data_IF_808625317458
#
_entry.id   IF_808625317458
#
_cell.length_a   1.000
_cell.length_b   1.000
_cell.length_c   1.000
_cell.angle_alpha   90.00
_cell.angle_beta   90.00
_cell.angle_gamma   90.00
#
_symmetry.space_group_name_H-M   'P 1'
#
loop_
_entity.id
_entity.type
_entity.pdbx_description
1 polymer ?
#
# COMPACT_ATOMS: atom_id res chain seq x y z
N UNK A 1 36.16 -15.25 -0.58
CA UNK A 1 34.35 -14.85 -0.03
C UNK A 1 34.09 -14.64 1.54
N UNK A 2 33.53 -13.80 2.11
CA UNK A 2 32.97 -13.89 3.45
C UNK A 2 31.69 -14.79 3.23
N UNK A 3 31.60 -15.99 4.09
CA UNK A 3 30.44 -16.81 4.25
C UNK A 3 29.05 -15.77 4.30
N UNK A 4 27.99 -15.70 3.72
CA UNK A 4 26.90 -15.32 4.02
C UNK A 4 26.02 -15.63 5.07
N UNK A 5 25.91 -15.20 5.66
CA UNK A 5 24.58 -16.18 6.79
C UNK A 5 23.71 -15.08 7.19
N UNK A 6 22.63 -16.05 8.13
CA UNK A 6 21.30 -14.90 8.36
C UNK A 6 21.45 -13.98 9.09
N UNK A 7 22.31 -13.53 10.25
CA UNK A 7 23.10 -12.22 10.65
C UNK A 7 23.88 -11.78 9.90
N UNK A 8 24.58 -11.90 8.81
CA UNK A 8 25.07 -10.88 7.89
C UNK A 8 24.60 -9.86 7.29
N UNK A 9 25.04 -7.97 7.58
CA UNK A 9 24.13 -7.19 7.34
C UNK A 9 23.71 -7.32 5.93
N UNK A 10 22.48 -7.05 5.10
CA UNK A 10 21.71 -7.43 4.11
C UNK A 10 22.10 -5.42 3.78
N UNK A 11 21.47 -5.13 4.31
CA UNK A 11 21.17 -3.30 3.84
C UNK A 11 21.29 -2.72 5.28
N UNK A 12 22.05 -1.35 4.72
CA UNK A 12 22.47 -0.37 5.47
C UNK A 12 20.81 0.84 4.69
N UNK A 13 20.14 1.50 5.38
CA UNK A 13 18.59 1.93 4.91
C UNK A 13 18.69 3.43 6.04
N UNK A 14 19.05 4.93 5.59
CA UNK A 14 19.26 5.59 6.15
C UNK A 14 17.89 6.39 6.16
N UNK A 15 17.31 6.79 7.29
CA UNK A 15 16.37 7.84 7.68
C UNK A 15 16.68 9.40 8.24
N UNK A 16 15.72 9.94 8.29
CA UNK A 16 15.82 11.21 8.67
C UNK A 16 16.14 11.52 9.51
N UNK A 17 15.49 10.73 10.70
CA UNK A 17 15.84 10.41 12.89
C UNK A 17 15.05 11.90 13.13
N UNK A 18 14.95 11.71 14.54
CA UNK A 18 14.30 12.92 15.23
C UNK A 18 15.70 14.26 15.35
N UNK A 19 17.04 13.66 15.26
CA UNK A 19 18.12 14.36 15.57
C UNK A 19 19.13 15.05 14.36
N UNK A 20 18.35 15.36 13.13
CA UNK A 20 18.49 16.47 11.95
C UNK A 20 19.63 15.55 11.49
N UNK A 21 20.31 14.95 11.60
CA UNK A 21 21.32 13.63 11.07
C UNK A 21 20.95 12.37 10.91
N UNK A 22 20.87 11.96 9.14
CA UNK A 22 20.12 10.40 8.97
C UNK A 22 21.12 9.79 9.77
N UNK A 23 20.18 8.35 10.06
CA UNK A 23 21.01 7.46 11.01
C UNK A 23 20.69 6.19 10.18
N UNK A 24 21.70 5.16 9.84
CA UNK A 24 21.60 4.05 9.03
C UNK A 24 21.03 2.77 9.34
N UNK A 25 19.90 2.58 9.81
CA UNK A 25 19.15 1.57 10.29
C UNK A 25 19.92 0.42 9.25
N UNK A 26 20.44 -1.10 10.26
CA UNK A 26 21.48 -1.63 9.79
C UNK A 26 20.61 -3.12 10.14
N UNK A 27 19.87 -3.60 8.64
CA UNK A 27 19.45 -4.90 9.03
C UNK A 27 19.86 -5.98 8.60
N UNK A 28 19.66 -7.16 9.05
CA UNK A 28 20.35 -8.49 8.91
C UNK A 28 19.44 -9.05 7.73
N UNK A 29 19.88 -10.06 7.23
CA UNK A 29 19.04 -10.94 6.05
C UNK A 29 18.02 -11.87 6.54
N UNK A 30 18.21 -12.07 8.12
CA UNK A 30 16.96 -12.27 8.72
C UNK A 30 15.41 -11.79 9.05
N UNK A 31 15.95 -10.40 9.12
CA UNK A 31 14.92 -9.52 9.45
C UNK A 31 13.92 -9.02 7.98
N UNK A 32 14.46 -9.20 6.77
CA UNK A 32 14.04 -9.00 5.68
C UNK A 32 13.00 -9.94 5.58
N UNK A 33 13.98 -11.33 5.56
CA UNK A 33 13.14 -12.81 5.06
C UNK A 33 12.06 -13.21 5.86
N UNK A 34 12.19 -12.39 7.35
CA UNK A 34 10.85 -12.56 8.63
C UNK A 34 9.81 -11.71 7.94
N UNK A 35 10.19 -10.56 7.72
CA UNK A 35 8.91 -9.76 7.07
C UNK A 35 8.32 -10.50 5.44
N UNK A 36 8.89 -11.16 5.26
CA UNK A 36 8.78 -11.15 3.52
C UNK A 36 7.90 -12.51 3.76
N UNK A 37 8.00 -13.32 4.58
CA UNK A 37 7.49 -14.93 5.05
C UNK A 37 6.29 -15.08 5.58
N UNK A 38 6.08 -13.62 6.47
CA UNK A 38 4.87 -13.40 7.57
C UNK A 38 3.65 -12.93 5.95
N UNK A 39 4.36 -11.99 5.15
CA UNK A 39 3.09 -11.37 4.17
C UNK A 39 2.63 -12.63 2.82
N UNK A 40 4.04 -13.30 2.50
CA UNK A 40 3.43 -14.19 1.28
C UNK A 40 2.01 -14.38 1.58
N UNK A 41 2.02 -15.15 2.52
CA UNK A 41 1.00 -16.77 2.71
C UNK A 41 -0.30 -15.64 2.39
N UNK A 42 -0.43 -14.28 3.03
CA UNK A 42 -1.77 -13.43 3.00
C UNK A 42 -1.96 -13.12 1.31
N UNK A 43 -1.14 -13.15 0.58
CA UNK A 43 -1.32 -12.56 -0.33
C UNK A 43 -1.21 -13.26 -2.00
N UNK A 44 -0.55 -14.52 -1.87
CA UNK A 44 -0.03 -15.37 -2.96
C UNK A 44 -1.32 -15.88 -3.92
N UNK A 45 -2.11 -16.52 -3.29
CA UNK A 45 -3.43 -17.22 -3.80
C UNK A 45 -4.44 -15.91 -4.41
N UNK A 46 -4.15 -14.34 -4.36
CA UNK A 46 -5.06 -13.48 -5.15
C UNK A 46 -3.73 -12.72 -6.42
N UNK A 47 -2.58 -13.98 -6.58
CA UNK A 47 -1.79 -13.54 -7.93
C UNK A 47 -1.69 -14.88 -8.85
N UNK A 48 -1.81 -14.16 -10.17
CA UNK A 48 -1.57 -15.45 -10.98
C UNK A 48 -0.61 -16.05 -10.86
N UNK A 49 0.02 -17.18 -11.88
CA UNK A 49 1.51 -18.20 -11.66
C UNK A 49 2.39 -16.96 -12.15
N UNK A 50 2.24 -16.29 -12.81
CA UNK A 50 2.83 -15.22 -13.53
C UNK A 50 2.37 -13.50 -13.64
N UNK A 51 2.50 -12.60 -12.35
CA UNK A 51 2.31 -11.76 -11.84
C UNK A 51 3.08 -10.42 -11.90
N UNK A 52 2.87 -9.20 -12.22
CA UNK A 52 3.83 -8.45 -12.20
C UNK A 52 3.28 -7.14 -11.50
N UNK A 53 4.44 -6.48 -10.49
CA UNK A 53 4.48 -5.33 -9.96
C UNK A 53 5.29 -4.47 -10.84
N UNK A 54 4.31 -2.70 -10.60
CA UNK A 54 5.21 -1.98 -10.76
C UNK A 54 5.89 -1.33 -9.76
N UNK A 55 7.49 -1.11 -9.84
CA UNK A 55 8.16 -0.30 -8.96
C UNK A 55 8.29 0.61 -9.65
N UNK A 56 7.67 1.99 -9.15
CA UNK A 56 7.95 3.45 -8.84
C UNK A 56 7.94 3.54 -7.69
N UNK A 57 8.11 2.91 -6.34
CA UNK A 57 8.86 4.03 -5.23
C UNK A 57 10.14 3.91 -5.58
N UNK A 58 10.58 4.80 -4.82
CA UNK A 58 12.21 4.43 -4.52
C UNK A 58 12.95 3.00 -3.90
N UNK A 59 13.71 2.92 -4.56
CA UNK A 59 14.05 1.48 -3.44
C UNK A 59 14.86 1.43 -2.62
N UNK A 60 15.33 2.89 -2.67
CA UNK A 60 16.01 3.53 -1.00
C UNK A 60 14.43 3.35 0.01
N UNK A 61 13.60 3.06 -0.01
CA UNK A 61 12.79 3.47 0.82
C UNK A 61 12.19 2.01 1.06
N UNK A 62 12.47 1.64 2.46
CA UNK A 62 12.16 0.21 3.13
C UNK A 62 10.75 -0.85 2.52
N UNK A 63 9.75 -0.25 2.37
CA UNK A 63 8.65 -0.71 2.20
C UNK A 63 8.64 -1.25 0.51
N UNK A 64 9.48 -0.25 -0.31
CA UNK A 64 9.50 -0.92 -1.78
C UNK A 64 10.38 -1.69 -1.80
N UNK A 65 11.35 -1.78 -0.80
CA UNK A 65 12.27 -3.00 -0.78
C UNK A 65 11.93 -4.15 -0.43
N UNK A 66 10.95 -3.94 0.64
CA UNK A 66 10.80 -5.55 0.97
C UNK A 66 9.29 -5.91 -0.16
N UNK A 67 8.63 -5.14 -0.75
CA UNK A 67 7.98 -5.86 -1.83
C UNK A 67 8.83 -6.16 -3.12
N UNK A 68 9.93 -6.08 -3.17
CA UNK A 68 10.88 -6.21 -4.37
C UNK A 68 11.40 -7.53 -4.05
N UNK A 69 11.65 -7.52 -2.74
CA UNK A 69 12.18 -9.08 -2.56
C UNK A 69 10.96 -10.02 -2.48
N UNK A 70 10.01 -9.73 -1.70
CA UNK A 70 8.86 -10.19 -1.88
C UNK A 70 8.78 -10.79 -3.21
N UNK A 71 8.05 -9.96 -4.11
CA UNK A 71 7.52 -10.35 -5.73
C UNK A 71 8.68 -11.56 -5.86
N UNK A 72 10.02 -11.02 -6.05
CA UNK A 72 11.17 -11.87 -6.64
C UNK A 72 11.20 -13.21 -5.67
N UNK A 73 10.92 -13.52 -4.54
CA UNK A 73 10.47 -15.02 -3.68
C UNK A 73 9.59 -16.05 -4.01
N UNK A 74 8.67 -14.92 -4.84
CA UNK A 74 6.95 -15.63 -5.28
C UNK A 74 7.27 -16.08 -6.88
N UNK A 75 8.57 -15.80 -7.32
CA UNK A 75 8.70 -15.89 -9.28
C UNK A 75 7.79 -14.64 -10.23
N UNK A 76 8.04 -14.09 -9.26
CA UNK A 76 7.23 -12.06 -9.84
C UNK A 76 8.08 -11.55 -10.66
N UNK A 77 7.19 -10.98 -11.41
CA UNK A 77 8.26 -9.94 -12.83
C UNK A 77 7.92 -8.42 -11.65
N UNK A 78 9.09 -7.81 -12.65
CA UNK A 78 9.15 -6.13 -11.70
C UNK A 78 9.53 -5.38 -13.21
N UNK A 79 8.66 -4.56 -13.29
CA UNK A 79 8.49 -3.17 -14.19
C UNK A 79 8.67 -2.23 -13.70
N UNK A 80 9.62 -1.70 -13.76
CA UNK A 80 10.80 -0.52 -13.57
C UNK A 80 10.02 1.16 -14.00
N UNK A 81 9.34 2.29 -13.53
CA UNK A 81 8.53 3.80 -13.83
C UNK A 81 9.13 4.32 -13.10
N UNK A 82 9.45 5.68 -13.73
CA UNK A 82 9.72 6.70 -13.01
C UNK A 82 8.34 7.12 -12.57
N UNK A 83 7.64 8.08 -11.28
CA UNK A 83 6.29 8.28 -10.81
C UNK A 83 5.99 9.59 -12.14
N UNK A 84 6.60 10.09 -12.48
CA UNK A 84 6.30 10.97 -13.66
C UNK A 84 5.97 10.30 -14.76
N UNK A 85 6.14 8.79 -14.94
CA UNK A 85 5.66 8.37 -16.65
C UNK A 85 4.95 7.25 -16.07
N UNK A 86 4.05 6.91 -14.92
CA UNK A 86 2.97 5.99 -14.99
C UNK A 86 2.06 5.87 -15.68
N UNK A 87 1.66 7.51 -16.13
CA UNK A 87 0.63 7.63 -16.95
C UNK A 87 0.44 7.85 -17.81
N UNK A 88 -0.08 8.08 -19.09
CA UNK A 88 0.20 8.72 -20.69
C UNK A 88 0.33 9.84 -20.70
N UNK A 89 0.13 10.55 -19.19
CA UNK A 89 0.11 12.21 -19.33
C UNK A 89 1.54 12.67 -19.16
N UNK A 90 2.64 11.91 -18.54
CA UNK A 90 4.22 11.80 -18.83
C UNK A 90 4.86 11.11 -19.28
N UNK A 91 4.30 10.09 -20.41
CA UNK A 91 4.73 8.99 -21.12
C UNK A 91 4.64 8.85 -23.04
N UNK A 92 5.11 8.46 -23.41
CA UNK A 92 4.73 8.10 -24.81
C UNK A 92 5.59 7.01 -25.27
N UNK A 93 5.05 6.51 -25.97
CA UNK A 93 3.63 6.17 -26.23
C UNK A 93 2.47 5.76 -25.92
N UNK A 94 2.96 5.20 -24.69
CA UNK A 94 2.11 5.03 -23.55
C UNK A 94 2.34 4.69 -22.18
N UNK A 95 1.96 4.69 -21.18
CA UNK A 95 2.41 5.08 -19.44
C UNK A 95 2.32 3.78 -18.91
N UNK A 96 3.44 3.29 -18.01
CA UNK A 96 3.93 2.22 -17.39
C UNK A 96 3.05 1.48 -17.02
N UNK A 97 1.76 2.19 -16.42
CA UNK A 97 0.87 0.85 -16.33
C UNK A 97 -0.11 0.39 -17.53
N UNK A 98 -0.49 1.01 -18.20
CA UNK A 98 -0.52 0.25 -19.45
C UNK A 98 0.34 -1.11 -20.29
N UNK A 99 1.28 -0.20 -20.46
CA UNK A 99 2.68 -0.94 -20.93
C UNK A 99 2.63 -2.40 -20.16
N UNK A 100 2.78 -2.23 -18.45
CA UNK A 100 3.61 -3.72 -17.88
C UNK A 100 1.82 -4.23 -16.97
N UNK A 101 0.91 -3.78 -17.24
CA UNK A 101 -0.45 -4.11 -16.83
C UNK A 101 -0.46 -4.99 -15.33
N UNK A 102 0.07 -4.42 -14.51
CA UNK A 102 0.54 -4.69 -12.73
C UNK A 102 -0.75 -5.22 -12.50
N UNK A 103 -0.37 -6.46 -11.53
CA UNK A 103 -1.43 -6.95 -10.83
C UNK A 103 -0.99 -7.10 -9.56
N UNK A 104 -0.09 -5.96 -8.68
CA UNK A 104 0.57 -5.40 -7.53
C UNK A 104 0.56 -3.81 -7.51
N UNK A 105 0.20 -3.66 -7.32
CA UNK A 105 0.11 -2.06 -6.98
C UNK A 105 0.62 -1.56 -5.47
N UNK A 106 1.41 -1.19 -5.27
CA UNK A 106 1.66 -0.01 -3.76
C UNK A 106 1.47 1.09 -3.96
N UNK A 107 1.30 1.92 -2.66
CA UNK A 107 1.44 3.02 -2.97
C UNK A 107 1.98 3.82 -1.19
N UNK A 108 2.15 5.19 -1.27
CA UNK A 108 1.27 5.92 -0.02
C UNK A 108 -0.32 6.25 -0.48
N UNK A 109 -0.58 6.82 0.83
CA UNK A 109 -1.96 7.18 0.83
C UNK A 109 -2.10 8.47 -0.13
N UNK A 110 -0.98 8.67 -0.38
CA UNK A 110 -0.89 10.30 -0.99
C UNK A 110 -1.27 10.04 -2.87
N UNK A 111 -0.77 8.91 -3.08
CA UNK A 111 -0.92 8.52 -4.44
C UNK A 111 -1.84 7.90 -5.05
N UNK A 112 -2.60 7.18 -4.33
CA UNK A 112 -3.79 7.01 -3.97
C UNK A 112 -5.21 8.07 -4.23
N UNK A 113 -4.75 8.85 -3.17
CA UNK A 113 -5.38 10.23 -3.15
C UNK A 113 -5.25 10.66 -4.64
N UNK A 114 -3.95 11.28 -5.36
CA UNK A 114 -4.10 11.25 -6.56
C UNK A 114 -4.92 10.88 -7.80
N UNK A 115 -5.04 10.06 -7.64
CA UNK A 115 -5.79 8.82 -8.24
C UNK A 115 -7.58 9.08 -8.37
N UNK A 116 -7.89 8.71 -7.29
CA UNK A 116 -8.97 9.30 -6.87
C UNK A 116 -9.07 10.83 -7.09
N UNK A 117 -8.27 12.09 -6.94
CA UNK A 117 -8.84 13.41 -7.78
C UNK A 117 -8.78 13.09 -9.21
N UNK A 118 -7.78 12.31 -9.58
CA UNK A 118 -7.58 12.36 -11.11
C UNK A 118 -9.21 11.46 -11.60
N UNK A 119 -9.40 10.67 -11.36
CA UNK A 119 -11.05 9.70 -11.43
C UNK A 119 -12.22 10.86 -11.42
N UNK A 120 -12.46 11.42 -10.65
CA UNK A 120 -13.35 12.49 -10.08
C UNK A 120 -13.30 13.68 -10.85
N UNK A 121 -12.18 13.93 -11.19
CA UNK A 121 -12.02 15.51 -12.30
C UNK A 121 -12.86 14.45 -13.62
N UNK A 122 -12.54 13.68 -14.02
CA UNK A 122 -12.95 13.22 -15.56
C UNK A 122 -14.81 13.08 -15.46
N UNK A 123 -15.28 12.89 -14.05
CA UNK A 123 -16.79 12.97 -13.80
C UNK A 123 -17.25 14.43 -13.59
N UNK A 124 -16.33 15.02 -13.37
CA UNK A 124 -16.53 16.57 -12.92
C UNK A 124 -17.55 17.51 -13.99
N UNK A 125 -17.14 16.87 -15.40
CA UNK A 125 -17.84 17.65 -16.27
C UNK A 125 -19.33 17.34 -16.86
N UNK A 126 -19.71 16.14 -16.42
CA UNK A 126 -21.28 15.53 -16.23
C UNK A 126 -21.94 15.53 -15.92
N UNK A 127 -23.34 15.83 -16.32
CA UNK A 127 -24.38 16.12 -15.69
C UNK A 127 -24.55 16.13 -14.35
N UNK A 128 -25.38 16.35 -13.34
CA UNK A 128 -25.62 16.39 -11.96
C UNK A 128 -26.06 14.69 -11.69
N UNK A 129 -27.07 14.16 -12.27
CA UNK A 129 -27.97 12.78 -12.38
C UNK A 129 -26.70 11.98 -12.96
N UNK A 130 -25.28 12.43 -13.59
CA UNK A 130 -24.71 11.00 -14.24
C UNK A 130 -23.84 11.04 -12.44
N UNK A 131 -23.36 12.12 -12.16
CA UNK A 131 -22.71 12.12 -10.97
C UNK A 131 -23.22 11.60 -9.67
N UNK A 132 -24.59 12.03 -9.42
CA UNK A 132 -25.01 11.26 -8.39
C UNK A 132 -24.97 8.99 -9.00
N UNK A 133 -25.60 9.25 -10.30
CA UNK A 133 -25.64 7.77 -10.61
C UNK A 133 -24.04 7.14 -10.53
N UNK A 134 -22.84 7.68 -10.71
CA UNK A 134 -21.45 7.23 -10.51
C UNK A 134 -21.40 6.84 -8.76
N UNK A 135 -22.31 8.08 -7.81
CA UNK A 135 -21.49 8.04 -6.39
C UNK A 135 -22.67 7.16 -5.96
N UNK A 136 -23.88 6.90 -6.65
CA UNK A 136 -24.79 5.27 -6.03
C UNK A 136 -23.92 3.80 -6.55
N UNK A 137 -23.33 4.27 -8.01
CA UNK A 137 -22.43 2.70 -8.33
C UNK A 137 -21.38 2.72 -7.23
N UNK A 138 -20.53 3.87 -6.92
CA UNK A 138 -19.49 3.51 -5.97
C UNK A 138 -20.10 3.29 -4.71
N UNK A 139 -20.68 3.52 -4.41
CA UNK A 139 -21.36 2.97 -2.77
C UNK A 139 -22.15 1.44 -3.01
N UNK A 140 -23.05 1.59 -4.18
CA UNK A 140 -23.62 0.25 -4.33
C UNK A 140 -22.39 -1.08 -4.33
N UNK A 141 -21.18 -1.03 -5.23
CA UNK A 141 -20.12 -1.48 -5.45
C UNK A 141 -19.57 -1.98 -3.92
N UNK A 142 -18.93 -0.54 -3.33
CA UNK A 142 -18.51 -0.97 -1.80
C UNK A 142 -19.60 -1.71 -0.61
N UNK A 143 -20.73 -1.60 -0.67
CA UNK A 143 -21.70 -2.44 0.02
C UNK A 143 -21.60 -3.97 -0.50
N UNK A 144 -21.34 -4.55 -1.78
CA UNK A 144 -21.89 -5.61 -2.39
C UNK A 144 -20.28 -6.52 -2.25
N UNK A 145 -19.58 -5.69 -2.39
CA UNK A 145 -18.06 -6.61 -1.96
C UNK A 145 -17.37 -6.42 -0.91
N UNK A 146 -18.00 -5.80 0.26
CA UNK A 146 -18.07 -5.69 1.60
C UNK A 146 -19.20 -6.42 2.25
N UNK A 147 -19.74 -7.61 1.35
CA UNK A 147 -20.62 -8.37 1.86
C UNK A 147 -19.89 -9.76 1.01
N UNK A 148 -18.92 -9.54 0.51
CA UNK A 148 -18.26 -10.67 -0.37
C UNK A 148 -19.26 -10.98 -1.49
N UNK A 149 -19.81 -9.61 -2.41
CA UNK A 149 -20.41 -9.83 -3.95
C UNK A 149 -20.16 -9.52 -4.61
N UNK A 150 -20.47 -9.97 -5.89
CA UNK A 150 -19.40 -9.31 -7.14
C UNK A 150 -20.87 -8.19 -7.56
N UNK A 151 -20.68 -7.27 -8.79
CA UNK A 151 -21.55 -6.65 -9.40
C UNK A 151 -21.07 -6.43 -11.14
N UNK A 152 -20.92 -7.64 -11.88
CA UNK A 152 -20.78 -7.64 -12.72
C UNK A 152 -21.71 -6.59 -14.07
N UNK A 153 -22.17 -6.37 -13.87
CA UNK A 153 -22.94 -5.28 -14.64
C UNK A 153 -22.31 -3.91 -14.20
N UNK A 154 -22.22 -3.45 -13.26
CA UNK A 154 -21.43 -2.41 -13.07
C UNK A 154 -19.89 -2.62 -13.54
N UNK A 155 -19.21 -3.74 -13.45
CA UNK A 155 -18.24 -4.18 -13.97
C UNK A 155 -17.88 -3.75 -15.65
N UNK A 156 -18.73 -4.45 -16.38
CA UNK A 156 -18.82 -4.09 -17.32
C UNK A 156 -18.96 -2.46 -17.97
N UNK A 157 -20.04 -1.69 -17.70
CA UNK A 157 -20.32 -0.51 -17.73
C UNK A 157 -19.76 0.21 -17.49
N UNK A 158 -19.01 0.39 -16.41
CA UNK A 158 -18.12 1.29 -15.52
C UNK A 158 -17.22 0.96 -15.31
N UNK A 159 -16.63 -0.03 -14.00
CA UNK A 159 -15.82 -0.15 -13.60
C UNK A 159 -14.18 -0.66 -14.95
N UNK A 160 -14.82 -1.45 -15.62
CA UNK A 160 -13.19 -1.79 -16.43
C UNK A 160 -13.47 -0.55 -17.37
N UNK A 161 -13.81 0.51 -17.54
CA UNK A 161 -12.99 1.53 -18.47
C UNK A 161 -11.96 2.07 -17.26
N UNK A 162 -12.54 2.24 -16.10
CA UNK A 162 -11.69 2.72 -15.40
C UNK A 162 -10.32 1.64 -14.84
N UNK A 163 -10.41 0.88 -14.61
CA UNK A 163 -9.34 -0.33 -14.61
C UNK A 163 -8.43 -0.49 -15.35
N UNK A 164 -8.83 -0.48 -16.63
CA UNK A 164 -8.08 -0.14 -18.47
C UNK A 164 -7.02 0.81 -17.86
N UNK A 165 -7.10 2.02 -17.77
CA UNK A 165 -6.12 2.90 -17.31
C UNK A 165 -5.34 2.83 -15.90
N UNK A 166 -5.30 1.45 -15.19
CA UNK A 166 -4.67 0.74 -14.42
C UNK A 166 -3.77 -0.34 -15.46
N UNK A 167 -4.06 -0.78 -16.73
CA UNK A 167 -3.65 -2.10 -17.09
C UNK A 167 -4.42 -3.10 -16.74
N UNK A 168 -5.42 -3.20 -16.35
CA UNK A 168 -6.79 -3.97 -16.26
C UNK A 168 -6.63 -5.18 -15.50
N UNK A 169 -5.46 -5.54 -14.59
CA UNK A 169 -4.81 -6.64 -14.02
C UNK A 169 -4.55 -6.66 -12.81
N UNK A 170 -4.99 -5.52 -12.47
CA UNK A 170 -4.80 -5.27 -10.87
C UNK A 170 -5.56 -6.27 -9.90
N UNK A 171 -5.36 -6.77 -9.28
CA UNK A 171 -5.34 -7.90 -8.54
C UNK A 171 -5.47 -7.94 -6.82
N UNK A 172 -4.27 -6.90 -6.59
CA UNK A 172 -3.98 -6.68 -5.17
C UNK A 172 -3.53 -4.97 -4.69
N UNK A 173 -4.18 -4.14 -4.27
CA UNK A 173 -3.75 -3.42 -4.18
C UNK A 173 -2.84 -2.88 -2.54
N UNK A 174 -1.66 -2.50 -2.48
CA UNK A 174 -0.90 -1.89 -1.13
C UNK A 174 -1.04 -0.90 -0.96
N UNK A 175 -1.59 -0.25 0.54
CA UNK A 175 -1.02 0.99 0.99
C UNK A 175 -0.14 0.98 2.38
N UNK A 176 0.77 1.80 2.44
CA UNK A 176 1.69 1.70 3.53
C UNK A 176 2.55 3.26 3.33
N UNK A 177 3.06 3.23 4.72
CA UNK A 177 3.90 4.62 4.88
C UNK A 177 2.88 6.04 5.43
N UNK A 178 1.90 5.71 5.46
CA UNK A 178 0.72 6.89 6.21
C UNK A 178 -0.74 6.10 5.87
N UNK A 179 -1.04 6.54 7.43
CA UNK A 179 -2.70 6.30 7.11
C UNK A 179 -3.49 6.46 5.71
N UNK A 180 -4.44 5.93 5.22
CA UNK A 180 -5.69 5.88 4.22
C UNK A 180 -6.57 6.22 4.66
N UNK A 181 -7.43 6.75 4.36
CA UNK A 181 -8.52 7.53 4.37
C UNK A 181 -9.59 6.44 3.80
N UNK A 182 -10.66 6.11 5.34
CA UNK A 182 -12.17 5.35 4.79
C UNK A 182 -12.36 5.79 3.22
N UNK A 183 -12.62 7.31 2.63
CA UNK A 183 -12.83 7.07 1.87
C UNK A 183 -12.16 7.20 0.61
N UNK A 184 -10.68 6.90 0.30
CA UNK A 184 -10.04 6.82 -0.36
C UNK A 184 -9.95 5.23 -0.49
N UNK A 185 -10.17 4.74 0.46
CA UNK A 185 -9.90 2.87 0.72
C UNK A 185 -11.00 2.45 0.26
N UNK A 186 -12.17 2.77 0.09
CA UNK A 186 -13.31 2.74 -0.33
C UNK A 186 -13.93 2.99 -1.78
N UNK A 187 -13.15 4.24 -2.08
CA UNK A 187 -12.77 4.34 -3.78
C UNK A 187 -11.84 3.23 -4.36
N UNK A 188 -10.48 2.93 -4.32
CA UNK A 188 -9.81 2.47 -4.85
C UNK A 188 -10.82 0.84 -4.63
N UNK A 189 -11.18 -0.25 -3.48
CA UNK A 189 -12.04 -0.79 -3.51
C UNK A 189 -12.84 -1.12 -4.51
N UNK A 190 -13.76 -0.06 -5.06
CA UNK A 190 -14.41 0.08 -6.02
C UNK A 190 -13.90 -0.11 -6.83
N UNK A 191 -13.23 1.00 -7.31
CA UNK A 191 -12.70 0.62 -8.76
C UNK A 191 -11.97 0.00 -9.35
N UNK A 192 -10.74 -1.07 -8.32
CA UNK A 192 -10.11 -1.73 -8.60
C UNK A 192 -10.75 -3.02 -8.79
N UNK A 193 -12.00 -3.26 -7.92
CA UNK A 193 -12.68 -4.21 -7.48
C UNK A 193 -11.76 -5.76 -6.69
N UNK A 194 -10.93 -5.47 -6.20
CA UNK A 194 -9.78 -5.84 -5.50
C UNK A 194 -9.57 -5.61 -4.14
N UNK A 195 -9.15 -6.65 -3.47
CA UNK A 195 -8.67 -6.25 -1.68
C UNK A 195 -7.85 -4.72 -2.06
N UNK A 196 -8.15 -4.38 -1.13
CA UNK A 196 -6.77 -3.07 -0.66
C UNK A 196 -6.54 -2.67 0.74
N UNK A 197 -5.30 -3.47 0.68
CA UNK A 197 -4.38 -3.89 2.22
C UNK A 197 -3.84 -2.32 2.61
N UNK A 198 -3.73 -2.63 3.91
CA UNK A 198 -3.01 -1.45 4.65
C UNK A 198 -2.53 -2.21 5.07
N UNK A 199 -0.74 -1.24 5.44
CA UNK A 199 0.54 -2.10 6.31
C UNK A 199 0.59 -1.06 7.27
N UNK A 200 0.90 -1.22 8.11
CA UNK A 200 2.00 -0.55 9.33
C UNK A 200 3.41 -1.11 9.63
N UNK A 201 4.68 -0.26 9.24
CA UNK A 201 5.55 -0.61 9.15
C UNK A 201 6.37 0.53 8.82
N UNK A 202 7.97 0.30 9.74
CA UNK A 202 8.90 1.00 9.75
C UNK A 202 10.04 0.59 9.03
N UNK A 203 10.93 1.93 9.07
CA UNK A 203 12.35 1.11 8.47
C UNK A 203 13.05 -0.07 9.37
N UNK A 204 13.23 0.45 10.82
CA UNK A 204 13.77 -0.22 11.70
C UNK A 204 12.97 -1.48 12.06
N UNK A 205 11.57 -1.55 11.88
CA UNK A 205 11.09 -2.87 11.64
C UNK A 205 10.95 -3.90 10.22
N UNK A 206 11.63 -3.23 9.26
CA UNK A 206 12.15 -3.85 8.11
C UNK A 206 10.84 -3.98 6.99
N UNK A 207 9.81 -2.74 7.00
CA UNK A 207 8.49 -2.91 7.16
C UNK A 207 7.40 -3.73 7.46
N UNK A 208 7.59 -4.36 8.77
CA UNK A 208 6.81 -5.54 9.07
C UNK A 208 6.23 -4.70 10.19
N UNK A 209 4.93 -5.19 10.67
CA UNK A 209 4.32 -4.28 11.91
C UNK A 209 2.84 -5.03 12.20
N UNK A 210 2.19 -4.13 11.30
CA UNK A 210 0.74 -4.84 11.36
C UNK A 210 0.13 -4.85 9.97
N UNK A 211 -0.73 -6.04 9.50
CA UNK A 211 -1.11 -5.67 8.04
C UNK A 211 -2.59 -6.16 7.94
N UNK A 212 -3.34 -5.47 7.10
CA UNK A 212 -4.62 -5.60 7.26
C UNK A 212 -5.05 -6.92 6.41
N UNK A 213 -6.39 -7.93 6.74
CA UNK A 213 -6.64 -8.87 5.96
C UNK A 213 -6.90 -8.80 4.62
N UNK A 214 -7.39 -9.51 3.83
CA UNK A 214 -7.54 -9.91 2.41
C UNK A 214 -9.53 -9.23 2.25
N UNK A 215 -9.80 -9.56 3.05
CA UNK A 215 -11.17 -10.07 3.21
C UNK A 215 -12.19 -8.48 4.36
N UNK A 216 -10.99 -7.92 4.79
CA UNK A 216 -11.29 -6.86 5.48
C UNK A 216 -11.40 -5.70 4.88
N UNK A 217 -12.48 -5.19 4.64
CA UNK A 217 -12.81 -4.10 3.70
C UNK A 217 -12.67 -2.55 4.22
N UNK A 218 -12.71 -2.41 5.92
CA UNK A 218 -12.57 -1.38 6.77
C UNK A 218 -11.41 -0.98 6.47
N UNK A 219 -11.81 0.71 6.69
CA UNK A 219 -10.83 1.80 6.04
C UNK A 219 -10.44 2.26 6.86
N UNK A 220 -10.18 2.08 8.35
CA UNK A 220 -9.80 2.72 9.84
C UNK A 220 -9.10 1.87 10.59
N UNK A 221 -8.16 0.72 10.11
CA UNK A 221 -7.69 0.05 10.76
C UNK A 221 -6.46 -0.88 9.59
N UNK A 222 -5.59 -1.08 10.22
CA UNK A 222 -4.00 -1.61 9.91
C UNK A 222 -3.81 -3.05 9.94
N UNK A 223 -4.84 -3.62 9.89
CA UNK A 223 -5.08 -5.13 10.42
C UNK A 223 -3.93 -5.57 12.27
N UNK A 224 -4.40 -7.12 12.38
CA UNK A 224 -3.34 -7.07 13.43
C UNK A 224 -2.28 -7.38 13.63
N UNK A 225 -1.13 -7.46 14.57
CA UNK A 225 -0.08 -7.50 13.78
C UNK A 225 0.48 -9.00 13.14
N UNK A 226 1.66 -9.36 12.05
CA UNK A 226 1.59 -9.79 11.41
C UNK A 226 2.48 -11.02 12.28
N UNK A 227 2.02 -12.19 12.02
CA UNK A 227 2.34 -13.54 12.56
C UNK A 227 3.84 -13.61 13.15
N UNK A 228 3.85 -14.03 14.50
CA UNK A 228 5.66 -13.59 14.78
C UNK A 228 6.02 -12.46 15.26
N UNK A 229 4.88 -11.06 15.49
CA UNK A 229 4.85 -10.07 16.30
C UNK A 229 3.82 -10.19 17.33
N UNK A 230 4.55 -9.49 18.26
CA UNK A 230 3.98 -8.71 19.74
C UNK A 230 3.80 -7.05 19.82
N UNK A 231 2.89 -6.92 19.68
CA UNK A 231 1.74 -5.15 20.37
C UNK A 231 1.76 -5.47 21.73
N UNK A 232 1.78 -4.32 22.25
CA UNK A 232 1.39 -3.71 23.49
C UNK A 232 1.43 -2.40 23.83
N UNK A 233 -0.02 -1.64 23.62
CA UNK A 233 0.03 -0.53 24.17
C UNK A 233 0.80 0.19 25.40
N UNK A 234 1.92 1.00 25.32
CA UNK A 234 1.72 1.10 26.78
C UNK A 234 1.56 2.67 27.35
N UNK A 235 1.22 2.95 28.63
CA UNK A 235 0.87 4.80 28.70
C UNK A 235 1.70 5.75 28.09
N UNK A 236 1.55 6.45 27.57
CA UNK A 236 2.65 7.83 27.39
C UNK A 236 2.86 8.38 28.54
N UNK A 237 1.55 8.47 29.96
CA UNK A 237 2.05 9.34 30.98
C UNK A 237 2.59 8.22 31.74
N UNK A 238 3.22 8.82 33.18
CA UNK A 238 3.70 7.93 34.19
C UNK A 238 2.83 8.15 35.27
N UNK A 239 3.38 7.35 36.21
CA UNK A 239 2.42 7.24 37.56
C UNK A 239 2.10 8.76 38.46
N UNK A 240 2.66 9.91 37.74
CA UNK A 240 1.83 10.86 38.35
C UNK A 240 1.40 11.76 37.17
N UNK A 241 0.81 10.94 36.07
CA UNK A 241 0.42 11.90 35.08
C UNK A 241 0.96 12.74 34.22
N UNK A 242 2.40 12.89 34.02
CA UNK A 242 3.60 13.47 33.28
C UNK A 242 3.82 12.95 32.17
N UNK A 243 4.24 13.50 31.18
CA UNK A 243 4.39 12.84 30.16
C UNK A 243 5.55 12.11 29.91
N UNK A 244 5.85 10.76 29.72
CA UNK A 244 7.13 10.18 29.25
C UNK A 244 7.50 10.21 27.94
N UNK A 245 6.99 10.46 26.78
CA UNK A 245 6.86 10.81 25.84
C UNK A 245 6.39 11.88 25.62
N UNK A 246 7.55 12.59 24.47
CA UNK A 246 7.46 13.84 23.49
C UNK A 246 7.87 13.82 22.64
N UNK A 247 7.17 14.34 21.58
CA UNK A 247 6.96 14.80 20.33
C UNK A 247 8.50 15.62 20.11
N UNK A 248 8.85 15.96 18.61
CA UNK A 248 10.28 16.75 18.28
C UNK A 248 10.24 18.09 18.70
N UNK A 249 9.19 18.48 19.37
CA UNK A 249 8.96 20.38 19.58
C UNK A 249 8.75 19.95 21.25
N UNK A 250 9.12 18.62 22.20
CA UNK A 250 9.04 18.42 23.26
C UNK A 250 7.80 18.76 23.96
N UNK A 251 6.69 18.59 23.27
CA UNK A 251 5.33 18.25 23.25
C UNK A 251 5.09 16.92 24.18
N UNK A 252 4.11 16.65 24.94
CA UNK A 252 3.40 15.18 25.56
C UNK A 252 3.35 14.60 24.20
N UNK A 253 3.69 13.78 23.79
CA UNK A 253 2.92 13.17 22.58
C UNK A 253 1.56 12.51 22.74
N UNK A 254 1.05 13.44 21.46
CA UNK A 254 -0.81 13.07 21.80
C UNK A 254 -1.38 14.67 22.01
N UNK A 255 -0.82 15.42 23.02
CA UNK A 255 -1.27 16.72 22.88
C UNK A 255 -2.13 17.39 21.53
N UNK A 256 -3.09 17.74 21.62
CA UNK A 256 -4.09 17.95 20.82
C UNK A 256 -3.67 19.61 21.27
#
# INVERSE_FOLDING_TARGET
>A
MHKCVEDSVAVVMYTSGTTGRPKGVVMPHKSIRFTIATVIPLVIDYFPEHFTHLAYLPLAHIYELAVHVGVLSMGGHIGYADPHTITRAGARPTGALEEFKPHLIMGVPKIFEVIMKGAKAKFSHLPQWKKDLASAALEYKYHAMSNGRSTPVFDLVLFNKIKAAFGGNVAVVLSGGGALSPEVQKFCLSVFSCPVIQGYGLTETCAGGCISLMEDTRGSNVGPPEPGIEVMLRSCVDANGEAEILDKAGLPYLSK
#
